data_IF_723556429290
#
_entry.id   IF_723556429290
#
_cell.length_a   1.000
_cell.length_b   1.000
_cell.length_c   1.000
_cell.angle_alpha   90.00
_cell.angle_beta   90.00
_cell.angle_gamma   90.00
#
_symmetry.space_group_name_H-M   'P 1'
#
loop_
_entity.id
_entity.type
_entity.pdbx_description
1 polymer ?
#
# COMPACT_ATOMS: atom_id res chain seq x y z
N UNK A 1 -13.26 -21.89 5.62
CA UNK A 1 -12.37 -21.68 5.96
C UNK A 1 -12.55 -20.92 5.34
N UNK A 2 -12.12 -20.64 6.30
CA UNK A 2 -12.22 -20.59 5.87
C UNK A 2 -12.13 -19.31 5.55
N UNK A 3 -11.76 -19.39 4.78
CA UNK A 3 -10.94 -18.72 3.91
C UNK A 3 -11.48 -17.54 4.82
N UNK A 4 -12.37 -17.08 5.09
CA UNK A 4 -12.61 -15.91 5.25
C UNK A 4 -11.54 -15.53 6.14
N UNK A 5 -10.25 -15.69 6.09
CA UNK A 5 -9.46 -15.25 6.74
C UNK A 5 -9.45 -13.73 6.27
N UNK A 6 -10.47 -13.07 6.33
CA UNK A 6 -10.39 -11.82 6.16
C UNK A 6 -9.70 -10.92 7.61
N UNK A 7 -9.07 -9.57 7.82
CA UNK A 7 -8.65 -8.90 8.62
C UNK A 7 -9.26 -7.22 8.63
N UNK A 8 -10.25 -7.66 9.71
CA UNK A 8 -10.76 -6.05 9.93
C UNK A 8 -11.33 -5.77 8.23
N UNK A 9 -11.94 -6.69 7.94
CA UNK A 9 -12.41 -6.57 5.95
C UNK A 9 -11.47 -6.36 4.92
N UNK A 10 -10.52 -6.77 5.37
CA UNK A 10 -9.82 -6.32 4.06
C UNK A 10 -9.11 -7.84 4.17
N UNK A 11 -8.52 -8.43 3.22
CA UNK A 11 -7.68 -9.95 2.16
C UNK A 11 -6.63 -10.38 3.82
N UNK A 12 -6.48 -9.61 4.29
CA UNK A 12 -5.29 -10.40 5.00
C UNK A 12 -5.33 -9.22 6.04
N UNK A 13 -3.83 -9.53 7.25
CA UNK A 13 -3.27 -8.60 7.99
C UNK A 13 -2.36 -7.70 6.79
N UNK A 14 -1.72 -8.11 6.27
CA UNK A 14 -0.50 -7.48 5.35
C UNK A 14 -0.87 -6.17 4.86
N UNK A 15 -2.23 -6.66 4.12
CA UNK A 15 -3.08 -5.73 3.19
C UNK A 15 -3.60 -4.49 4.22
N UNK A 16 -4.31 -5.22 6.02
CA UNK A 16 -4.87 -3.98 6.37
C UNK A 16 -3.90 -3.30 7.05
N UNK A 17 -2.75 -3.84 7.53
CA UNK A 17 -1.78 -2.90 7.90
C UNK A 17 -1.05 -1.79 7.04
N UNK A 18 -0.71 -2.26 5.75
CA UNK A 18 -0.21 -1.32 4.57
C UNK A 18 -1.44 -0.13 4.49
N UNK A 19 -2.80 -0.70 4.82
CA UNK A 19 -3.43 0.30 4.16
C UNK A 19 -3.59 1.25 5.30
N UNK A 20 -3.80 0.96 6.67
CA UNK A 20 -3.77 1.71 7.92
C UNK A 20 -2.67 2.66 8.18
N UNK A 21 -1.88 2.44 7.58
CA UNK A 21 -0.54 3.49 7.72
C UNK A 21 -0.35 4.14 6.68
N UNK A 22 -0.87 3.82 5.44
CA UNK A 22 -1.05 4.83 4.42
C UNK A 22 -1.94 5.97 4.75
N UNK A 23 -2.98 5.57 5.13
CA UNK A 23 -4.56 6.04 5.98
C UNK A 23 -3.63 7.15 7.18
N UNK A 24 -3.29 7.09 8.04
CA UNK A 24 -2.75 7.75 9.03
C UNK A 24 -1.40 8.31 8.87
N UNK A 25 -0.67 8.09 8.45
CA UNK A 25 0.75 8.62 8.50
C UNK A 25 0.42 10.05 7.19
N UNK A 26 0.79 11.11 7.28
CA UNK A 26 0.51 12.07 6.40
C UNK A 26 1.48 12.04 5.03
N UNK A 27 2.70 11.90 5.16
CA UNK A 27 3.64 11.38 4.46
C UNK A 27 3.05 9.98 3.80
N UNK A 28 2.81 8.99 3.79
CA UNK A 28 2.04 8.20 2.67
C UNK A 28 1.28 8.31 2.29
N UNK A 29 0.52 9.41 2.71
CA UNK A 29 -1.20 9.69 2.36
C UNK A 29 -0.91 10.40 0.85
N UNK A 30 -0.09 11.49 1.43
CA UNK A 30 0.15 12.49 0.13
C UNK A 30 1.04 11.54 -0.66
N UNK A 31 1.53 11.20 -0.46
CA UNK A 31 2.50 10.01 -1.28
C UNK A 31 1.90 9.10 -2.35
N UNK A 32 0.55 8.77 -2.24
CA UNK A 32 -0.32 7.41 -2.48
C UNK A 32 -1.47 8.24 -3.80
N UNK A 33 -1.63 9.61 -2.69
CA UNK A 33 -2.69 9.97 -3.60
C UNK A 33 -1.79 10.93 -4.91
N UNK A 34 -0.84 11.26 -4.46
CA UNK A 34 0.02 11.10 -5.89
C UNK A 34 0.37 10.58 -6.75
N UNK A 35 0.08 9.23 -6.43
CA UNK A 35 0.40 8.00 -7.27
C UNK A 35 -0.62 7.89 -8.03
N UNK A 36 -1.99 7.66 -7.05
CA UNK A 36 -3.03 8.23 -8.18
C UNK A 36 -3.16 8.87 -9.36
N UNK A 37 -3.10 10.33 -8.81
CA UNK A 37 -2.78 11.11 -9.63
C UNK A 37 -2.04 11.56 -11.28
N UNK A 38 -0.69 11.03 -10.79
CA UNK A 38 0.81 10.59 -11.86
C UNK A 38 0.39 9.00 -12.34
N UNK A 39 -0.47 8.14 -11.71
CA UNK A 39 -0.69 6.93 -12.31
C UNK A 39 -0.56 7.22 -13.81
N UNK A 40 0.69 6.19 -14.68
CA UNK A 40 0.66 5.84 -16.12
C UNK A 40 -0.68 4.77 -15.99
N UNK A 41 -0.78 4.64 -17.52
CA UNK A 41 -2.18 3.72 -18.13
C UNK A 41 -1.59 2.34 -17.89
N UNK A 42 -0.05 1.72 -17.58
CA UNK A 42 0.46 0.34 -17.59
C UNK A 42 0.38 0.37 -16.39
N UNK A 43 0.25 1.19 -15.36
CA UNK A 43 0.07 0.06 -13.91
C UNK A 43 -1.00 0.83 -13.49
N UNK A 44 -0.87 0.61 -11.84
CA UNK A 44 -1.61 0.91 -10.96
C UNK A 44 -1.46 1.72 -9.80
N UNK A 45 -1.83 2.61 -9.17
CA UNK A 45 -1.71 3.21 -8.26
C UNK A 45 -0.49 2.56 -6.93
N UNK A 46 -1.18 1.32 -6.99
CA UNK A 46 -0.03 1.25 -5.60
C UNK A 46 1.07 0.28 -6.34
N UNK A 47 1.24 -0.44 -7.76
CA UNK A 47 2.40 -0.21 -8.13
C UNK A 47 3.39 0.77 -8.45
N UNK A 48 2.91 1.80 -8.57
CA UNK A 48 3.68 3.15 -8.41
C UNK A 48 3.84 3.71 -7.00
N UNK A 49 3.00 3.55 -6.63
CA UNK A 49 3.83 3.42 -4.47
C UNK A 49 4.74 2.71 -4.10
N UNK A 50 4.23 1.00 -4.46
CA UNK A 50 5.90 0.79 -4.05
C UNK A 50 6.89 0.60 -5.02
N UNK A 51 6.78 0.88 -5.77
CA UNK A 51 8.05 1.57 -7.01
C UNK A 51 8.92 2.47 -6.08
N UNK A 52 7.88 3.95 -5.83
CA UNK A 52 8.44 4.91 -5.04
C UNK A 52 9.67 4.68 -3.58
N UNK A 53 8.58 3.13 -3.08
CA UNK A 53 8.92 3.39 -1.56
C UNK A 53 9.99 2.48 -1.48
N UNK A 54 9.95 1.52 -2.16
CA UNK A 54 11.19 0.79 -2.55
C UNK A 54 12.01 0.91 -3.19
N UNK A 55 12.07 1.95 -3.89
CA UNK A 55 13.45 2.51 -4.41
C UNK A 55 14.62 2.95 -3.92
N UNK A 56 14.44 2.91 -2.62
CA UNK A 56 15.78 3.74 -1.53
C UNK A 56 16.22 4.59 -2.04
N UNK A 57 15.43 5.09 -2.52
CA UNK A 57 15.77 7.12 -2.92
C UNK A 57 15.93 7.49 -1.86
N UNK A 58 14.55 7.66 -1.34
CA UNK A 58 13.80 7.87 0.11
C UNK A 58 14.30 7.64 1.08
N UNK A 59 15.28 6.45 1.58
CA UNK A 59 15.33 5.34 2.58
C UNK A 59 14.73 4.19 2.75
N UNK A 60 15.97 3.41 3.35
CA UNK A 60 15.47 2.23 3.08
C UNK A 60 14.32 1.79 4.04
N UNK A 61 14.62 2.88 5.24
CA UNK A 61 13.66 2.48 6.16
C UNK A 61 12.02 2.83 5.50
N UNK A 62 11.82 3.31 5.09
CA UNK A 62 10.61 3.92 4.52
C UNK A 62 10.03 2.65 3.24
N UNK A 63 10.37 1.35 3.11
CA UNK A 63 10.63 0.32 2.62
C UNK A 63 9.27 -0.92 3.01
N UNK A 64 9.22 -0.45 3.92
CA UNK A 64 7.74 -0.92 4.86
C UNK A 64 7.26 -0.29 6.17
N UNK A 65 6.15 -1.12 6.62
CA UNK A 65 5.47 0.19 7.58
C UNK A 65 6.27 -0.14 9.15
N UNK A 66 5.69 0.76 10.03
CA UNK A 66 6.03 1.08 11.49
C UNK A 66 6.12 -0.79 12.16
N UNK A 67 5.23 -1.36 11.44
CA UNK A 67 4.99 -2.62 11.98
C UNK A 67 5.74 -3.90 11.02
N UNK A 68 6.83 -3.48 10.57
CA UNK A 68 7.69 -4.35 9.64
C UNK A 68 6.80 -4.84 8.42
N UNK A 69 5.63 -4.46 8.10
CA UNK A 69 5.10 -4.86 6.72
C UNK A 69 5.93 -4.34 5.42
N UNK A 70 6.58 -4.60 4.60
CA UNK A 70 7.08 -4.76 3.24
C UNK A 70 6.21 -4.37 2.12
N UNK A 71 6.26 -2.74 1.69
CA UNK A 71 4.89 -2.34 0.51
C UNK A 71 4.63 -3.88 -0.29
N UNK A 72 6.33 -4.42 -0.71
CA UNK A 72 6.02 -5.57 -1.27
C UNK A 72 5.97 -6.62 -0.87
N UNK A 73 4.87 -7.30 0.00
CA UNK A 73 5.12 -8.15 0.56
C UNK A 73 3.73 -8.80 -0.36
N UNK A 74 4.43 -10.21 -0.97
CA UNK A 74 3.39 -10.98 -1.62
C UNK A 74 2.03 -11.39 -1.14
N UNK A 75 1.88 -11.34 0.15
CA UNK A 75 0.59 -11.46 1.02
C UNK A 75 -0.39 -10.46 0.63
N UNK A 76 0.00 -8.98 0.39
CA UNK A 76 -0.77 -7.84 0.37
C UNK A 76 -1.73 -8.00 -1.33
N UNK A 77 -2.70 -7.40 -0.75
CA UNK A 77 -3.74 -7.82 -1.73
C UNK A 77 -3.43 -6.43 -2.48
N UNK A 78 -2.99 -6.48 -4.06
CA UNK A 78 -2.91 -5.07 -4.66
C UNK A 78 -4.20 -4.84 -5.24
N UNK A 79 -5.24 -5.02 -5.39
CA UNK A 79 -6.46 -4.69 -5.96
C UNK A 79 -6.88 -3.63 -4.82
N UNK A 80 -7.58 -4.73 -3.00
CA UNK A 80 -7.69 -3.72 -2.44
C UNK A 80 -6.76 -2.74 -2.28
N UNK A 81 -5.88 -2.62 -2.44
CA UNK A 81 -4.96 -1.30 -2.12
C UNK A 81 -5.14 -0.30 -3.10
N UNK A 82 -5.21 -0.83 -4.49
CA UNK A 82 -5.93 0.46 -5.45
C UNK A 82 -7.26 0.62 -4.97
N UNK A 83 -8.00 -0.10 -4.82
CA UNK A 83 -9.52 0.57 -4.32
C UNK A 83 -9.10 1.51 -3.24
N UNK A 84 -8.37 1.50 -2.52
CA UNK A 84 -8.47 2.11 -1.17
C UNK A 84 -7.39 3.67 -1.86
N UNK A 85 -6.60 3.50 -2.22
CA UNK A 85 -5.80 4.28 -2.59
C UNK A 85 -7.19 5.68 -3.48
N UNK A 86 -8.10 4.80 -4.35
CA UNK A 86 -8.76 5.99 -5.43
C UNK A 86 -9.83 6.63 -4.48
N UNK A 87 -10.02 5.93 -3.00
CA UNK A 87 -10.57 6.87 -2.30
C UNK A 87 -9.83 7.95 -1.75
N UNK A 88 -9.28 8.18 -1.54
CA UNK A 88 -7.98 8.95 -0.70
C UNK A 88 -8.35 10.80 -0.70
#
# INVERSE_FOLDING_TARGET
MTSNETYNGWANYETWNASLWISNEEFLYNTAKACVTYCDSNETPYDKFVRCMMDGTIGKFLQKTGDNVAWNDPAINYDEMNEMMAEL
#
